data_IF_913774939189
#
_entry.id   IF_913774939189
#
_cell.length_a   1.000
_cell.length_b   1.000
_cell.length_c   1.000
_cell.angle_alpha   90.00
_cell.angle_beta   90.00
_cell.angle_gamma   90.00
#
_symmetry.space_group_name_H-M   'P 1'
#
loop_
_entity.id
_entity.type
_entity.pdbx_description
1 polymer ?
#
# COMPACT_ATOMS: atom_id res chain seq x y z
N UNK A 1 4.41 1.94 -7.97
CA UNK A 1 3.64 1.85 -6.26
C UNK A 1 2.90 0.87 -6.04
N UNK A 2 3.11 0.32 -4.84
CA UNK A 2 2.21 -1.05 -4.10
C UNK A 2 2.00 -2.52 -5.32
N UNK A 3 1.36 -2.20 -6.57
CA UNK A 3 0.98 -2.91 -7.42
C UNK A 3 2.04 -3.55 -8.24
N UNK A 4 3.31 -2.70 -8.13
CA UNK A 4 4.17 -3.33 -8.67
C UNK A 4 5.38 -3.93 -7.74
N UNK A 5 4.56 -4.23 -6.27
CA UNK A 5 5.37 -4.57 -5.65
C UNK A 5 4.81 -6.24 -5.15
N UNK A 6 3.58 -7.05 -6.31
CA UNK A 6 2.99 -7.74 -5.85
C UNK A 6 1.67 -7.47 -5.34
N UNK A 7 1.68 -6.50 -4.36
CA UNK A 7 -0.17 -5.89 -4.20
C UNK A 7 -1.06 -6.03 -5.27
N UNK A 8 -1.72 -6.60 -4.54
CA UNK A 8 -3.35 -6.90 -5.49
C UNK A 8 -4.52 -5.55 -4.47
N UNK A 9 -5.59 -5.11 -5.54
CA UNK A 9 -6.38 -4.59 -4.76
C UNK A 9 -7.57 -5.35 -4.29
N UNK A 10 -8.05 -5.87 -3.06
CA UNK A 10 -8.99 -6.51 -2.91
C UNK A 10 -10.27 -6.31 -2.43
N UNK A 11 -10.16 -5.04 -2.04
CA UNK A 11 -11.51 -4.30 -1.92
C UNK A 11 -11.59 -2.87 -2.01
N UNK A 12 -12.58 -2.25 -2.42
CA UNK A 12 -12.73 -0.37 -2.12
C UNK A 12 -13.87 0.08 -1.16
N UNK A 13 -13.48 0.97 -0.86
CA UNK A 13 -14.30 1.75 -0.05
C UNK A 13 -14.58 2.83 -0.16
N UNK A 14 -15.44 3.71 -0.85
CA UNK A 14 -14.89 5.33 -1.18
C UNK A 14 -13.36 5.39 -1.28
N UNK A 15 -13.10 6.15 -0.87
CA UNK A 15 -11.57 6.94 -1.74
C UNK A 15 -10.54 6.36 -0.65
N UNK A 16 -10.75 4.75 0.01
CA UNK A 16 -9.96 4.35 0.26
C UNK A 16 -9.64 2.27 -0.22
N UNK A 17 -8.60 2.21 -0.46
CA UNK A 17 -8.60 0.97 -1.28
C UNK A 17 -7.72 0.31 -0.13
N UNK A 18 -8.07 -1.31 -0.19
CA UNK A 18 -7.10 -2.04 0.55
C UNK A 18 -6.39 -3.11 -0.30
N UNK A 19 -5.03 -2.99 0.28
CA UNK A 19 -4.27 -3.37 -0.98
C UNK A 19 -3.87 -5.44 -0.38
N UNK A 20 -3.50 -5.81 -0.85
CA UNK A 20 -2.76 -7.00 -0.02
C UNK A 20 -1.61 -7.97 -0.97
N UNK A 21 -0.65 -8.37 -0.31
CA UNK A 21 0.34 -9.05 -0.61
C UNK A 21 0.53 -10.74 -0.24
N UNK A 22 0.44 -11.50 -0.82
CA UNK A 22 0.10 -12.87 -0.43
C UNK A 22 1.84 -13.43 -0.53
N UNK A 23 2.19 -13.98 0.45
CA UNK A 23 4.03 -14.56 0.78
C UNK A 23 3.32 -15.92 1.33
N UNK A 24 4.30 -16.62 1.35
CA UNK A 24 3.98 -18.24 1.33
C UNK A 24 3.60 -18.35 2.83
N UNK A 25 3.71 -17.78 3.80
CA UNK A 25 3.39 -17.79 5.43
C UNK A 25 2.60 -16.54 5.87
N UNK A 26 2.46 -15.60 5.13
CA UNK A 26 1.39 -14.10 5.89
C UNK A 26 0.97 -13.74 4.29
N UNK A 27 -0.02 -12.94 4.76
CA UNK A 27 -0.51 -11.64 3.92
C UNK A 27 -0.15 -10.59 4.42
N UNK A 28 0.06 -9.82 3.52
CA UNK A 28 0.29 -8.37 3.86
C UNK A 28 -0.86 -7.58 3.55
N UNK A 29 -1.80 -6.43 4.33
CA UNK A 29 -2.59 -5.76 3.98
C UNK A 29 -2.36 -4.43 4.61
N UNK A 30 -2.82 -3.88 3.61
CA UNK A 30 -2.41 -2.74 3.53
C UNK A 30 -3.37 -1.41 3.13
N UNK A 31 -4.16 -0.42 4.34
CA UNK A 31 -5.32 0.52 3.37
C UNK A 31 -4.47 1.48 2.78
N UNK A 32 -4.83 1.96 1.41
CA UNK A 32 -4.19 3.03 0.44
C UNK A 32 -5.58 4.24 0.37
N UNK A 33 -5.47 5.57 0.43
CA UNK A 33 -6.56 6.15 0.12
C UNK A 33 -6.18 6.18 -1.43
N UNK A 34 -7.48 6.29 -1.81
CA UNK A 34 -7.51 6.41 -3.77
C UNK A 34 -7.45 8.29 -3.98
N UNK A 35 -6.48 9.05 -3.21
CA UNK A 35 -6.74 9.84 -3.66
C UNK A 35 -5.22 10.73 -4.40
N UNK A 36 -4.77 11.85 -5.02
CA UNK A 36 -3.64 12.03 -5.83
C UNK A 36 -2.66 12.37 -5.12
N UNK A 37 -3.04 13.25 -3.79
CA UNK A 37 -2.51 13.43 -2.95
C UNK A 37 -2.64 13.19 -1.38
N UNK A 38 -1.25 12.51 -0.95
CA UNK A 38 -1.13 11.61 0.54
C UNK A 38 -0.58 12.39 1.09
N UNK A 39 -1.06 13.02 2.35
CA UNK A 39 0.18 13.28 3.67
C UNK A 39 1.30 12.67 3.69
N UNK A 40 2.49 13.38 3.88
CA UNK A 40 3.80 12.49 4.29
C UNK A 40 3.28 11.28 5.92
N UNK A 41 2.64 11.86 6.21
CA UNK A 41 2.02 10.39 7.66
C UNK A 41 2.18 9.82 7.25
N UNK A 42 1.13 9.46 6.28
CA UNK A 42 0.15 8.70 5.47
C UNK A 42 0.84 7.50 4.60
N UNK A 43 1.67 8.34 3.99
CA UNK A 43 3.03 7.75 3.37
C UNK A 43 3.70 6.66 3.98
N UNK A 44 4.09 7.57 4.67
CA UNK A 44 4.95 7.00 6.17
C UNK A 44 4.24 5.75 6.40
N UNK A 45 3.25 5.74 6.90
CA UNK A 45 2.37 4.47 7.38
C UNK A 45 2.39 3.66 6.57
N UNK A 46 1.97 3.79 5.04
CA UNK A 46 1.82 2.79 3.95
C UNK A 46 3.08 1.93 3.73
N UNK A 47 4.27 2.86 3.74
CA UNK A 47 5.99 2.24 3.86
C UNK A 47 5.93 1.34 4.82
N UNK A 48 5.60 1.74 6.20
CA UNK A 48 6.08 0.76 7.35
C UNK A 48 4.82 -0.39 6.81
N UNK A 49 3.82 -0.51 6.84
CA UNK A 49 2.82 -1.69 7.07
C UNK A 49 3.28 -2.20 5.59
N UNK A 50 3.60 -1.64 4.50
CA UNK A 50 3.81 -2.74 3.25
C UNK A 50 5.41 -3.26 3.58
N UNK A 51 6.31 -3.13 4.02
CA UNK A 51 7.41 -3.63 4.53
C UNK A 51 8.24 -3.26 3.41
N UNK A 52 7.88 -2.34 2.22
CA UNK A 52 8.69 -2.11 1.18
C UNK A 52 9.24 -0.90 1.38
N UNK A 53 10.56 -0.76 0.52
CA UNK A 53 11.64 0.42 1.24
C UNK A 53 11.10 1.92 0.94
N UNK A 54 11.01 2.56 1.28
CA UNK A 54 11.06 4.28 0.85
C UNK A 54 11.21 4.61 -0.42
N UNK A 55 12.51 3.99 -0.80
CA UNK A 55 13.44 4.74 -2.22
C UNK A 55 12.24 4.29 -3.59
N UNK A 56 11.35 3.15 -3.08
CA UNK A 56 10.83 2.36 -4.21
C UNK A 56 9.22 3.24 -4.16
N UNK A 57 9.10 3.91 -3.56
CA UNK A 57 7.76 5.28 -3.10
C UNK A 57 8.05 6.69 -3.77
N UNK A 58 9.75 6.83 -3.86
CA UNK A 58 10.38 8.13 -4.66
C UNK A 58 10.09 8.38 -5.39
N UNK A 59 10.22 7.32 -6.76
CA UNK A 59 10.43 6.90 -7.93
C UNK A 59 9.20 7.32 -9.17
#
# INVERSE_FOLDING_TARGET
MLSQHGFVEVRQRGSHIVMQKHLPETTITVPVPNHSELRIGTLQSIIRQSGVSKSEFES
#
